data_IF_870719144174
#
_entry.id   IF_870719144174
#
_cell.length_a   1.000
_cell.length_b   1.000
_cell.length_c   1.000
_cell.angle_alpha   90.00
_cell.angle_beta   90.00
_cell.angle_gamma   90.00
#
_symmetry.space_group_name_H-M   'P 1'
#
loop_
_entity.id
_entity.type
_entity.pdbx_description
1 polymer ?
#
# COMPACT_ATOMS: atom_id res chain seq x y z
N UNK A 1 -8.55 11.73 -24.99
CA UNK A 1 -9.86 11.35 -24.91
C UNK A 1 -10.68 11.24 -25.55
N UNK A 2 -10.59 12.23 -26.39
CA UNK A 2 -11.06 13.24 -27.77
C UNK A 2 -10.94 11.94 -28.98
N UNK A 3 -9.97 11.49 -29.50
CA UNK A 3 -9.30 10.68 -30.12
C UNK A 3 -10.36 9.17 -29.97
N UNK A 4 -10.24 8.84 -28.87
CA UNK A 4 -10.57 7.75 -28.34
C UNK A 4 -12.08 7.53 -28.40
N UNK A 5 -12.49 8.90 -28.24
CA UNK A 5 -14.41 8.99 -28.46
C UNK A 5 -14.76 8.69 -29.34
N UNK A 6 -13.74 9.52 -30.43
CA UNK A 6 -14.61 9.43 -31.85
C UNK A 6 -14.07 8.15 -32.26
N UNK A 7 -13.23 7.12 -32.08
CA UNK A 7 -12.75 5.45 -32.31
C UNK A 7 -14.34 5.12 -31.98
N UNK A 8 -15.10 5.42 -30.30
CA UNK A 8 -16.05 4.34 -30.20
C UNK A 8 -17.46 5.14 -30.85
N UNK A 9 -17.33 6.42 -31.47
CA UNK A 9 -18.68 6.68 -31.85
C UNK A 9 -19.25 7.83 -30.86
N UNK A 10 -18.24 8.74 -30.01
CA UNK A 10 -18.86 9.23 -29.28
C UNK A 10 -18.30 10.41 -29.71
N UNK A 11 -19.37 11.85 -29.52
CA UNK A 11 -18.79 13.18 -30.05
C UNK A 11 -17.64 13.48 -29.61
N UNK A 12 -17.39 13.45 -28.33
CA UNK A 12 -16.31 13.95 -27.70
C UNK A 12 -16.48 13.14 -25.92
N UNK A 13 -15.65 14.14 -25.00
CA UNK A 13 -15.48 14.12 -23.51
C UNK A 13 -15.60 15.29 -23.05
N UNK A 14 -16.22 15.95 -22.18
CA UNK A 14 -16.20 16.78 -21.15
C UNK A 14 -14.93 16.79 -20.34
N UNK A 15 -15.00 18.21 -20.01
CA UNK A 15 -13.31 18.67 -19.10
C UNK A 15 -13.84 18.17 -17.71
N UNK A 16 -15.16 17.43 -17.23
CA UNK A 16 -14.56 16.71 -15.93
C UNK A 16 -14.40 15.85 -15.84
N UNK A 17 -14.24 14.86 -17.01
CA UNK A 17 -13.69 13.32 -17.49
C UNK A 17 -12.58 13.46 -17.23
N UNK A 18 -11.37 14.50 -17.71
CA UNK A 18 -10.11 14.28 -17.33
C UNK A 18 -10.05 14.54 -15.79
N UNK A 19 -10.54 15.07 -14.92
CA UNK A 19 -10.30 15.53 -13.55
C UNK A 19 -10.80 13.93 -13.30
N UNK A 20 -11.75 13.16 -13.49
CA UNK A 20 -11.52 11.98 -12.86
C UNK A 20 -10.99 11.25 -13.20
N UNK A 21 -10.45 11.07 -14.46
CA UNK A 21 -9.30 10.14 -14.52
C UNK A 21 -8.26 10.15 -13.90
N UNK A 22 -7.75 11.55 -13.82
CA UNK A 22 -6.77 12.04 -13.15
C UNK A 22 -6.71 11.27 -12.00
N UNK A 23 -7.76 11.45 -10.90
CA UNK A 23 -8.16 10.82 -9.78
C UNK A 23 -7.88 9.44 -9.71
N UNK A 24 -8.39 8.64 -10.98
CA UNK A 24 -8.54 7.45 -10.86
C UNK A 24 -7.51 6.60 -10.98
N UNK A 25 -6.24 7.18 -11.55
CA UNK A 25 -4.87 6.55 -12.32
C UNK A 25 -4.07 7.00 -11.07
N UNK A 26 -3.96 8.47 -10.18
CA UNK A 26 -3.66 8.46 -8.90
C UNK A 26 -3.91 7.19 -8.12
N UNK A 27 -5.35 7.03 -7.88
CA UNK A 27 -5.81 5.53 -6.56
C UNK A 27 -5.30 4.77 -7.56
N UNK A 28 -5.12 4.35 -8.72
CA UNK A 28 -4.59 3.27 -9.19
C UNK A 28 -3.33 2.59 -9.15
N UNK A 29 -2.71 3.72 -9.22
CA UNK A 29 -1.13 3.78 -9.08
C UNK A 29 -0.24 3.76 -7.24
N UNK A 30 -1.49 4.82 -6.48
CA UNK A 30 -0.97 4.31 -4.96
C UNK A 30 -1.27 2.76 -4.50
N UNK A 31 -2.88 2.32 -5.53
CA UNK A 31 -2.91 0.70 -5.03
C UNK A 31 -1.71 -0.43 -4.96
N UNK A 32 -0.70 0.44 -6.57
CA UNK A 32 0.25 -0.67 -7.24
C UNK A 32 1.42 -0.48 -5.92
N UNK A 33 1.31 1.01 -5.91
CA UNK A 33 2.46 0.98 -5.03
C UNK A 33 2.35 0.21 -4.00
N UNK A 34 0.91 0.56 -3.02
CA UNK A 34 0.83 -0.09 -1.43
C UNK A 34 1.19 -1.44 -1.94
N UNK A 35 0.69 -2.21 -2.99
CA UNK A 35 0.77 -4.20 -2.73
C UNK A 35 2.70 -3.99 -3.23
N UNK A 36 3.27 -3.01 -4.04
CA UNK A 36 4.69 -3.28 -3.67
C UNK A 36 5.56 -3.38 -2.11
N UNK A 37 5.15 -1.96 -1.96
CA UNK A 37 5.63 -2.01 -0.76
C UNK A 37 5.04 -2.64 0.60
N UNK A 38 4.17 -3.22 0.50
CA UNK A 38 3.29 -4.40 1.56
C UNK A 38 4.05 -5.34 1.24
N UNK A 39 4.32 -6.08 0.72
CA UNK A 39 5.36 -7.01 0.20
C UNK A 39 7.00 -6.75 0.46
N UNK A 40 7.33 -5.32 0.32
CA UNK A 40 9.18 -5.46 1.18
C UNK A 40 9.05 -5.03 2.13
N UNK A 41 7.85 -4.01 3.04
CA UNK A 41 8.21 -3.74 4.14
C UNK A 41 7.24 -4.01 5.45
N UNK A 42 7.22 -4.16 6.49
CA UNK A 42 6.41 -4.05 7.26
C UNK A 42 5.29 -3.34 7.58
N UNK A 43 3.51 -3.18 7.28
CA UNK A 43 3.24 -2.13 8.04
C UNK A 43 1.97 -3.00 9.26
N UNK A 44 1.31 -2.29 9.42
CA UNK A 44 0.39 -2.38 10.59
C UNK A 44 -1.11 -2.31 9.63
N UNK A 45 -2.09 -2.83 10.48
CA UNK A 45 -3.63 -3.47 10.12
C UNK A 45 -4.27 -2.84 11.01
N UNK A 46 -5.03 -2.01 10.67
CA UNK A 46 -6.55 -1.51 11.54
C UNK A 46 -7.53 -2.55 11.15
N UNK A 47 -8.35 -2.96 12.08
CA UNK A 47 -9.57 -3.81 12.17
C UNK A 47 -9.47 -4.99 11.46
N UNK A 48 -8.17 -5.17 10.74
CA UNK A 48 -7.48 -6.28 10.08
C UNK A 48 -8.04 -5.67 8.88
N UNK A 49 -8.10 -5.03 8.51
CA UNK A 49 -8.45 -4.70 7.09
C UNK A 49 -7.43 -3.21 6.35
N UNK A 50 -7.46 -2.46 6.96
CA UNK A 50 -7.01 -0.62 7.04
C UNK A 50 -5.14 -1.35 6.80
N UNK A 51 -4.79 -1.20 5.71
CA UNK A 51 -3.04 -0.75 5.89
C UNK A 51 -2.58 0.39 6.28
N UNK A 52 -2.07 0.60 7.38
CA UNK A 52 -1.29 2.54 7.41
C UNK A 52 0.34 1.97 8.11
N UNK A 53 0.52 2.71 8.59
CA UNK A 53 2.60 2.80 8.91
C UNK A 53 3.46 1.78 8.13
N UNK A 54 3.00 1.95 6.99
CA UNK A 54 4.42 0.95 5.79
C UNK A 54 5.58 1.51 6.28
N UNK A 55 6.33 0.64 6.40
CA UNK A 55 7.50 1.02 6.63
C UNK A 55 8.19 0.61 7.96
N UNK A 56 7.18 -0.02 8.88
CA UNK A 56 7.30 0.22 10.19
C UNK A 56 7.87 -1.02 10.53
N UNK A 57 9.26 -1.46 11.61
CA UNK A 57 9.80 -2.30 11.36
C UNK A 57 8.63 -3.45 12.07
N UNK A 58 8.67 -4.89 11.60
CA UNK A 58 8.57 -6.01 12.63
C UNK A 58 9.24 -6.42 13.63
N UNK A 59 7.97 -5.80 14.24
CA UNK A 59 8.32 -6.69 15.89
C UNK A 59 9.00 -7.96 16.10
N UNK A 60 10.25 -8.24 16.92
CA UNK A 60 10.59 -9.35 17.09
C UNK A 60 9.56 -10.13 18.10
N UNK A 61 9.15 -11.56 17.95
CA UNK A 61 8.27 -12.37 18.64
C UNK A 61 9.02 -12.91 20.22
N UNK A 62 10.22 -12.72 20.06
CA UNK A 62 11.17 -12.85 21.26
C UNK A 62 11.12 -11.95 22.28
N UNK A 63 11.07 -10.81 21.46
CA UNK A 63 11.01 -9.75 22.77
C UNK A 63 9.40 -9.08 22.96
N UNK A 64 8.49 -9.72 22.08
CA UNK A 64 7.05 -9.08 22.70
C UNK A 64 6.61 -9.47 23.95
N UNK A 65 6.05 -8.82 24.87
CA UNK A 65 5.16 -9.49 25.74
C UNK A 65 3.44 -9.44 25.19
N UNK A 66 3.26 -11.03 25.16
CA UNK A 66 1.91 -11.11 24.54
C UNK A 66 0.68 -10.78 24.85
N UNK A 67 0.99 -9.85 26.34
CA UNK A 67 -0.06 -9.01 26.88
C UNK A 67 -0.41 -7.43 25.95
N UNK A 68 0.63 -7.33 24.61
CA UNK A 68 1.02 -6.21 23.78
C UNK A 68 0.53 -6.77 22.12
N UNK A 69 0.66 -7.33 22.00
CA UNK A 69 0.22 -8.11 21.11
C UNK A 69 -0.99 -8.06 20.28
N UNK A 70 -1.92 -7.73 21.45
CA UNK A 70 -3.31 -7.86 21.39
C UNK A 70 -3.42 -5.82 20.87
N UNK A 71 -3.04 -5.10 20.08
CA UNK A 71 -3.18 -3.30 20.47
C UNK A 71 -4.83 -3.24 20.54
N UNK A 72 -5.55 -2.71 21.61
CA UNK A 72 -6.79 -1.92 21.94
C UNK A 72 -7.18 -1.14 20.78
N UNK A 73 -6.09 -0.52 19.69
CA UNK A 73 -6.81 -0.11 19.09
C UNK A 73 -7.28 -0.24 17.74
N UNK A 74 -7.13 -1.94 17.63
CA UNK A 74 -7.60 -2.69 16.37
C UNK A 74 -9.40 -3.03 16.18
N UNK A 75 -9.91 -2.11 17.15
CA UNK A 75 -11.34 -1.48 16.73
C UNK A 75 -11.49 0.09 16.78
N UNK A 76 -12.03 0.06 15.75
CA UNK A 76 -12.12 2.02 15.65
C UNK A 76 -13.74 2.11 16.17
N UNK A 77 -13.26 2.50 17.35
CA UNK A 77 -14.24 3.21 18.19
C UNK A 77 -14.86 4.22 17.81
N UNK A 78 -16.06 4.24 17.56
CA UNK A 78 -17.45 5.14 16.67
C UNK A 78 -16.53 6.46 17.06
N UNK A 79 -17.04 7.47 16.15
CA UNK A 79 -17.04 8.88 16.51
C UNK A 79 -17.84 9.30 17.27
N UNK A 80 -17.98 9.72 18.74
CA UNK A 80 -18.77 10.51 19.50
C UNK A 80 -18.92 11.83 19.15
N UNK A 81 -20.12 11.76 18.76
CA UNK A 81 -20.77 13.23 18.17
C UNK A 81 -20.39 14.11 19.52
N UNK A 82 -20.23 15.18 18.90
CA UNK A 82 -19.85 16.40 19.99
C UNK A 82 -21.38 17.22 20.60
N UNK A 83 -21.51 17.01 22.06
CA UNK A 83 -23.06 17.78 21.87
C UNK A 83 -23.65 18.94 20.83
N UNK A 84 -22.93 19.46 19.91
CA UNK A 84 -23.04 20.63 19.22
C UNK A 84 -23.22 20.08 17.61
N UNK A 85 -23.33 18.77 16.97
CA UNK A 85 -23.31 18.34 15.94
C UNK A 85 -22.68 18.59 14.81
N UNK A 86 -21.52 19.01 15.21
CA UNK A 86 -20.66 20.22 13.57
C UNK A 86 -19.02 19.44 13.87
N UNK A 87 -18.63 18.60 14.66
CA UNK A 87 -17.33 17.91 14.07
C UNK A 87 -17.56 16.26 14.87
N UNK A 88 -17.50 15.11 14.05
CA UNK A 88 -16.92 14.22 14.16
C UNK A 88 -15.48 13.74 14.81
N UNK A 89 -15.02 13.91 15.57
CA UNK A 89 -13.97 14.08 16.24
C UNK A 89 -12.96 12.26 16.37
N UNK A 90 -11.95 11.99 16.15
CA UNK A 90 -11.34 10.48 16.51
C UNK A 90 -11.54 10.79 18.26
N UNK A 91 -12.52 9.50 18.97
CA UNK A 91 -12.87 9.81 19.87
C UNK A 91 -11.41 9.61 21.46
N UNK A 92 -10.44 9.19 20.52
CA UNK A 92 -8.90 8.25 21.55
C UNK A 92 -8.08 9.36 20.69
N UNK A 93 -7.87 10.38 21.43
CA UNK A 93 -6.41 10.95 21.53
C UNK A 93 -5.73 10.50 22.58
N UNK A 94 -4.73 9.41 22.54
CA UNK A 94 -3.88 8.70 23.15
C UNK A 94 -2.88 9.86 24.45
N UNK A 95 -3.63 9.74 25.91
CA UNK A 95 -2.34 10.41 26.25
C UNK A 95 -1.05 10.82 25.89
N UNK A 96 0.19 11.85 25.85
CA UNK A 96 1.59 11.46 26.07
C UNK A 96 1.96 10.68 25.98
N UNK A 97 1.72 10.21 27.54
CA UNK A 97 2.70 9.31 27.79
C UNK A 97 2.65 7.63 27.28
N UNK A 98 1.10 7.55 26.89
CA UNK A 98 0.94 6.18 26.09
C UNK A 98 1.36 6.35 24.76
N UNK A 99 1.36 7.47 24.05
CA UNK A 99 2.19 7.45 22.41
C UNK A 99 3.45 7.36 22.78
N UNK A 100 4.32 8.10 23.75
CA UNK A 100 5.96 7.92 24.19
C UNK A 100 6.16 6.51 24.70
N UNK A 101 5.58 5.74 24.99
CA UNK A 101 5.80 4.64 25.64
C UNK A 101 5.70 3.52 25.20
N UNK A 102 4.69 3.95 23.85
CA UNK A 102 4.07 2.51 22.27
C UNK A 102 5.37 3.08 21.24
N UNK A 103 5.72 4.37 21.40
CA UNK A 103 6.62 4.48 20.17
C UNK A 103 8.02 3.62 21.09
N UNK A 104 8.54 3.87 22.27
CA UNK A 104 9.64 3.81 22.61
C UNK A 104 9.66 1.95 22.69
N UNK A 105 8.63 0.86 22.81
CA UNK A 105 8.32 -0.47 22.81
C UNK A 105 8.34 -0.59 20.99
N UNK A 106 7.74 0.33 19.88
CA UNK A 106 8.46 -0.18 18.46
C UNK A 106 10.04 -0.08 18.29
N UNK A 107 10.80 0.97 19.03
CA UNK A 107 11.57 0.82 18.35
C UNK A 107 12.58 -0.32 19.29
N UNK A 108 12.02 -0.70 20.65
CA UNK A 108 12.52 -1.66 21.07
C UNK A 108 12.52 -3.42 20.71
N UNK A 109 11.20 -3.22 20.27
CA UNK A 109 11.29 -4.92 19.61
C UNK A 109 11.25 -4.39 18.21
N UNK A 110 11.70 -3.51 17.92
CA UNK A 110 11.82 -3.27 16.46
C UNK A 110 13.50 -4.46 15.81
N UNK A 111 13.31 -5.04 14.37
CA UNK A 111 14.45 -5.15 14.03
C UNK A 111 15.88 -3.89 14.16
N UNK A 112 16.61 -4.20 14.92
CA UNK A 112 17.48 -3.47 15.12
C UNK A 112 18.89 -3.17 13.99
N UNK A 113 18.50 -4.02 12.57
CA UNK A 113 18.93 -4.23 11.37
C UNK A 113 18.56 -2.72 10.39
N UNK A 114 19.15 -2.05 10.32
CA UNK A 114 18.38 -0.72 9.43
C UNK A 114 19.13 -1.55 7.84
N UNK A 115 18.41 -1.89 7.27
CA UNK A 115 18.31 -2.78 5.97
C UNK A 115 18.41 -1.57 5.42
N UNK A 116 19.80 -1.92 4.57
CA UNK A 116 20.20 -0.61 2.81
C UNK A 116 19.26 -0.79 2.03
N UNK A 117 18.27 0.00 2.49
CA UNK A 117 16.80 -0.02 1.24
C UNK A 117 17.36 0.30 -0.12
N UNK A 118 17.79 -0.99 -1.23
CA UNK A 118 17.98 -0.44 -2.30
C UNK A 118 16.32 -0.35 -3.01
N UNK A 119 16.31 0.43 -4.44
CA UNK A 119 15.54 0.85 -5.10
C UNK A 119 14.17 -0.18 -5.47
N UNK A 120 13.16 0.11 -5.57
CA UNK A 120 12.12 -1.12 -6.14
C UNK A 120 13.06 -1.42 -7.43
N UNK A 121 13.12 -2.73 -7.30
CA UNK A 121 13.23 -3.53 -8.58
C UNK A 121 11.84 -4.09 -9.34
N UNK A 122 12.20 -4.03 -10.61
CA UNK A 122 11.45 -5.22 -11.24
C UNK A 122 11.04 -6.81 -11.19
N UNK A 123 11.93 -7.02 -10.29
CA UNK A 123 11.92 -8.08 -9.62
C UNK A 123 10.70 -8.28 -8.31
N UNK A 124 10.35 -7.44 -7.71
CA UNK A 124 9.59 -7.01 -6.74
C UNK A 124 8.49 -6.42 -7.33
N UNK A 125 8.09 -5.93 -7.98
CA UNK A 125 7.52 -5.52 -9.04
C UNK A 125 6.63 -6.53 -9.49
N UNK A 126 7.34 -7.94 -9.72
CA UNK A 126 6.75 -8.76 -10.67
C UNK A 126 5.92 -9.71 -9.63
N UNK A 127 6.70 -9.70 -8.54
CA UNK A 127 6.36 -10.70 -6.97
C UNK A 127 5.31 -9.93 -6.12
N UNK A 128 5.06 -9.21 -6.32
CA UNK A 128 3.87 -7.77 -6.22
C UNK A 128 2.50 -8.26 -6.50
N UNK A 129 2.85 -8.07 -8.00
CA UNK A 129 1.84 -8.43 -9.03
C UNK A 129 0.96 -10.06 -8.85
N UNK A 130 2.36 -10.71 -8.72
CA UNK A 130 1.43 -12.34 -8.86
C UNK A 130 0.87 -12.50 -7.74
N UNK A 131 1.40 -12.09 -6.66
CA UNK A 131 0.17 -11.93 -5.38
C UNK A 131 -0.97 -11.28 -5.25
N UNK A 132 -0.94 -10.09 -5.53
CA UNK A 132 -2.06 -8.98 -5.47
C UNK A 132 -2.64 -9.03 -6.60
N UNK A 133 -3.23 -9.92 -7.48
CA UNK A 133 -3.64 -9.93 -8.60
C UNK A 133 -4.30 -8.55 -9.03
N UNK A 134 -5.44 -9.03 -7.84
CA UNK A 134 -6.54 -7.65 -8.03
C UNK A 134 -6.49 -6.19 -7.88
N UNK A 135 -4.69 -6.29 -8.31
CA UNK A 135 -4.82 -4.37 -7.93
C UNK A 135 -5.14 -4.52 -9.87
N UNK A 136 -4.79 -5.00 -10.63
CA UNK A 136 -4.67 -4.50 -11.88
C UNK A 136 -5.89 -5.57 -12.75
N UNK A 137 -6.92 -5.12 -12.08
CA UNK A 137 -8.45 -5.79 -12.94
C UNK A 137 -8.41 -6.48 -14.27
N UNK A 138 -8.54 -5.33 -15.34
CA UNK A 138 -8.05 -5.92 -16.92
C UNK A 138 -6.62 -7.06 -17.03
N UNK A 139 -7.10 -8.41 -17.16
CA UNK A 139 -6.32 -9.29 -17.41
C UNK A 139 -5.30 -8.99 -18.88
N UNK A 140 -6.12 -8.33 -19.99
CA UNK A 140 -5.55 -8.00 -21.24
C UNK A 140 -3.89 -7.01 -20.36
N UNK A 141 -4.58 -6.03 -19.85
CA UNK A 141 -3.29 -4.91 -19.19
C UNK A 141 -2.50 -5.80 -18.13
N UNK A 142 -3.24 -6.66 -17.28
CA UNK A 142 -2.00 -7.17 -16.78
C UNK A 142 -1.04 -7.96 -17.65
N UNK A 143 -1.57 -9.09 -18.20
CA UNK A 143 -0.68 -10.21 -18.85
C UNK A 143 0.60 -9.42 -19.58
N UNK A 144 0.17 -8.70 -20.54
CA UNK A 144 0.97 -7.56 -21.53
C UNK A 144 1.85 -7.08 -20.70
N UNK A 145 1.55 -6.38 -19.48
CA UNK A 145 3.09 -5.63 -18.92
C UNK A 145 3.79 -6.43 -17.88
N UNK A 146 3.43 -7.93 -17.43
CA UNK A 146 3.87 -9.01 -16.47
C UNK A 146 4.67 -9.47 -18.02
N UNK A 147 4.82 -9.59 -19.35
CA UNK A 147 5.61 -10.39 -20.01
C UNK A 147 6.73 -9.27 -20.01
N UNK A 148 6.62 -7.79 -20.39
CA UNK A 148 6.99 -6.46 -20.12
C UNK A 148 8.48 -7.02 -19.39
N UNK A 149 7.34 -7.26 -18.08
CA UNK A 149 8.20 -7.01 -16.79
C UNK A 149 9.37 -8.11 -16.78
N UNK A 150 8.62 -9.55 -17.39
CA UNK A 150 9.92 -10.75 -17.41
C UNK A 150 10.84 -10.44 -18.56
N UNK A 151 10.41 -9.68 -19.67
CA UNK A 151 11.57 -9.57 -20.66
C UNK A 151 12.90 -8.34 -20.11
N UNK A 152 12.37 -7.96 -19.58
CA UNK A 152 13.23 -6.94 -18.71
C UNK A 152 14.02 -7.39 -17.84
N UNK A 153 13.68 -8.51 -17.03
CA UNK A 153 14.77 -8.92 -16.00
C UNK A 153 15.43 -9.95 -16.81
N UNK A 154 14.93 -10.68 -18.35
CA UNK A 154 15.44 -11.54 -19.00
C UNK A 154 16.61 -10.95 -19.53
N UNK A 155 18.34 -11.04 -19.12
CA UNK A 155 19.61 -10.49 -19.69
C UNK A 155 19.99 -11.70 -20.87
N UNK A 156 20.20 -11.06 -22.30
CA UNK A 156 20.65 -11.49 -23.27
C UNK A 156 21.91 -12.20 -23.45
N UNK A 157 22.47 -11.98 -22.33
CA UNK A 157 23.92 -13.00 -22.40
C UNK A 157 23.58 -14.34 -21.88
N UNK A 158 22.31 -14.90 -21.35
CA UNK A 158 21.71 -16.52 -21.35
C UNK A 158 21.81 -17.10 -22.54
N UNK A 159 21.95 -16.03 -23.93
CA UNK A 159 21.99 -17.40 -24.86
C UNK A 159 23.16 -17.61 -25.71
N UNK A 160 24.39 -17.02 -25.03
CA UNK A 160 25.31 -17.28 -25.38
C UNK A 160 26.62 -17.91 -24.74
N UNK A 161 25.78 -19.09 -23.88
CA UNK A 161 26.39 -20.32 -23.45
C UNK A 161 25.60 -21.71 -23.65
N UNK A 162 25.21 -21.98 -24.23
CA UNK A 162 24.49 -23.10 -25.25
C UNK A 162 25.33 -23.04 -26.69
#
# INVERSE_FOLDING_TARGET
MLLSAWEVGLDGAEEPAAELLVVAVQHFLKNVLTAIFVRKKGYKLREDRFIYAIGSSVPNPWLCNTANIMDDITASFSTKENEEGKMKSPVHKLSLDEIEQRAAYEIACGDVGGSIQYPVTAYQVLEALQVHRNVIPSHTVYSVNIERVINTLHHPASEETE
#
